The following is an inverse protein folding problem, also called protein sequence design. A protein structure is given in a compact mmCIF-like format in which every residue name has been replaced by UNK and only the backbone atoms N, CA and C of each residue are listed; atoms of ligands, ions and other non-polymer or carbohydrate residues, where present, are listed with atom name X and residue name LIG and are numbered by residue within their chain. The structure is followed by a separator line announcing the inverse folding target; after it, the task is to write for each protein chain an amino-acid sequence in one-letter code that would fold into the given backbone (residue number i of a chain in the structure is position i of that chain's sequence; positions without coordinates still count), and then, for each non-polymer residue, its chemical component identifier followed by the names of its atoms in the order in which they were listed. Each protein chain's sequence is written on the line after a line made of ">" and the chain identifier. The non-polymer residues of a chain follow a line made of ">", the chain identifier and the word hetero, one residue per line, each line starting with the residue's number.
data_IF_890963376706
#
_entry.id   IF_890963376706
#
_cell.length_a   1.000
_cell.length_b   1.000
_cell.length_c   1.000
_cell.angle_alpha   90.00
_cell.angle_beta   90.00
_cell.angle_gamma   90.00
#
_symmetry.space_group_name_H-M   'P 1'
#
loop_
_entity.id
_entity.type
_entity.pdbx_description
1 polymer ?
#
# COMPACT_ATOMS: atom_id res chain seq x y z
N UNK A 1 13.25 -31.11 -17.60
CA UNK A 1 12.79 -30.35 -16.65
C UNK A 1 13.31 -29.04 -16.37
N UNK A 2 14.56 -28.48 -17.19
CA UNK A 2 15.18 -27.37 -16.55
C UNK A 2 14.93 -25.88 -17.12
N UNK A 3 13.75 -25.81 -18.06
CA UNK A 3 13.03 -24.73 -18.82
C UNK A 3 11.95 -24.42 -18.34
N UNK A 4 10.81 -24.56 -17.54
CA UNK A 4 10.03 -24.42 -17.05
C UNK A 4 9.54 -22.85 -16.69
N UNK A 5 10.72 -22.62 -15.28
CA UNK A 5 10.40 -21.40 -14.70
C UNK A 5 11.01 -20.15 -15.01
N UNK A 6 12.27 -20.21 -15.97
CA UNK A 6 13.00 -19.03 -16.16
C UNK A 6 13.41 -17.90 -17.50
N UNK A 7 11.39 -17.32 -17.92
CA UNK A 7 11.55 -17.04 -19.10
C UNK A 7 10.20 -16.14 -19.24
N UNK A 8 9.97 -15.11 -18.37
CA UNK A 8 8.94 -14.13 -18.10
C UNK A 8 9.42 -13.28 -17.02
N UNK A 9 10.11 -12.42 -16.79
CA UNK A 9 9.49 -11.13 -16.07
C UNK A 9 10.95 -10.26 -16.52
N UNK A 10 11.35 -10.02 -17.31
CA UNK A 10 12.22 -8.91 -17.77
C UNK A 10 11.52 -8.16 -19.18
N UNK A 11 11.58 -6.96 -19.06
CA UNK A 11 11.01 -5.78 -20.07
C UNK A 11 9.65 -5.63 -19.52
N UNK A 12 8.70 -4.90 -18.80
CA UNK A 12 8.27 -4.11 -19.50
C UNK A 12 8.16 -2.67 -17.98
N UNK A 13 9.06 -1.67 -18.03
CA UNK A 13 8.42 -0.83 -17.12
C UNK A 13 8.73 0.31 -17.74
N UNK A 14 7.53 1.10 -18.34
CA UNK A 14 7.95 2.41 -18.88
C UNK A 14 6.33 3.09 -19.40
N UNK A 15 5.81 3.86 -18.92
CA UNK A 15 4.56 5.06 -19.10
C UNK A 15 3.14 4.47 -19.50
N UNK A 16 1.60 4.55 -19.33
CA UNK A 16 1.86 6.14 -19.22
C UNK A 16 0.45 5.71 -19.18
N UNK A 17 -0.18 6.86 -18.06
CA UNK A 17 -1.70 7.19 -18.14
C UNK A 17 -2.23 7.52 -19.55
N UNK A 18 -3.65 6.88 -19.56
CA UNK A 18 -4.50 7.94 -19.12
C UNK A 18 -5.95 7.54 -18.61
N UNK A 19 -6.36 8.39 -17.69
CA UNK A 19 -7.63 8.56 -17.51
C UNK A 19 -8.88 8.13 -18.19
N UNK A 20 -10.05 6.58 -17.44
CA UNK A 20 -11.04 6.79 -17.62
C UNK A 20 -11.85 7.24 -16.46
N UNK A 21 -12.64 8.49 -16.60
CA UNK A 21 -13.50 8.84 -15.29
C UNK A 21 -14.88 8.13 -15.80
N UNK A 22 -15.27 7.03 -15.47
CA UNK A 22 -16.95 6.35 -14.49
C UNK A 22 -17.53 7.30 -14.09
N UNK A 23 -18.76 8.13 -15.17
CA UNK A 23 -19.80 8.96 -14.22
C UNK A 23 -20.43 7.72 -13.42
N UNK A 24 -20.38 8.11 -12.04
CA UNK A 24 -21.16 7.86 -11.29
C UNK A 24 -22.49 8.67 -11.62
N UNK A 25 -23.59 8.19 -11.32
CA UNK A 25 -24.96 8.74 -11.16
C UNK A 25 -24.97 9.25 -10.08
N UNK A 26 -25.69 10.38 -9.45
CA UNK A 26 -26.15 10.77 -8.32
C UNK A 26 -27.43 10.68 -8.35
N UNK A 27 -27.94 9.86 -7.84
CA UNK A 27 -29.31 9.51 -7.15
C UNK A 27 -29.68 10.79 -6.26
N UNK A 28 -30.27 12.23 -6.33
CA UNK A 28 -30.88 12.82 -5.97
C UNK A 28 -32.19 12.64 -4.68
N UNK A 29 -31.39 12.16 -3.39
CA UNK A 29 -31.98 12.13 -2.33
C UNK A 29 -31.72 13.32 -1.57
N UNK A 30 -33.30 13.77 -1.44
CA UNK A 30 -33.63 15.45 -1.07
C UNK A 30 -33.69 14.43 0.38
N UNK A 31 -32.87 14.10 1.56
CA UNK A 31 -33.27 14.09 3.03
C UNK A 31 -33.67 15.30 3.30
N UNK A 32 -35.22 15.13 3.69
CA UNK A 32 -36.21 16.33 4.17
C UNK A 32 -35.43 16.72 5.68
N UNK A 33 -35.29 17.72 6.33
CA UNK A 33 -34.74 17.94 7.47
C UNK A 33 -36.14 17.53 8.85
N UNK A 34 -35.89 17.18 9.90
CA UNK A 34 -36.73 16.29 10.74
C UNK A 34 -37.98 17.55 10.69
N UNK A 35 -39.81 16.80 10.65
CA UNK A 35 -40.58 17.34 11.15
C UNK A 35 -40.11 18.28 12.35
N UNK A 36 -40.20 19.58 12.52
CA UNK A 36 -40.37 20.25 14.12
C UNK A 36 -41.66 20.01 14.49
N UNK A 37 -41.83 19.92 15.73
CA UNK A 37 -43.26 19.09 16.56
C UNK A 37 -44.60 20.80 15.84
N UNK A 38 -45.51 19.76 15.33
CA UNK A 38 -46.81 20.79 15.44
C UNK A 38 -46.77 21.07 16.85
N UNK A 39 -46.77 22.59 17.56
CA UNK A 39 -48.07 22.97 18.52
C UNK A 39 -46.76 24.13 19.50
N UNK A 40 -47.14 25.29 19.14
CA UNK A 40 -45.96 26.40 19.13
C UNK A 40 -45.80 27.40 18.22
N UNK A 41 -46.50 28.54 18.21
CA UNK A 41 -46.69 29.63 17.36
C UNK A 41 -45.47 29.55 16.23
N UNK A 42 -45.59 29.40 14.87
CA UNK A 42 -44.72 29.35 13.94
C UNK A 42 -44.46 31.60 13.78
N UNK A 43 -42.59 31.16 14.17
CA UNK A 43 -42.30 32.44 14.55
C UNK A 43 -42.31 33.18 12.93
N UNK A 44 -42.91 34.85 12.72
CA UNK A 44 -43.18 34.82 11.24
C UNK A 44 -41.43 35.10 10.33
N UNK A 45 -41.32 34.66 9.34
CA UNK A 45 -40.38 34.67 8.86
C UNK A 45 -39.61 35.99 8.86
N UNK A 46 -39.94 37.32 9.13
CA UNK A 46 -39.53 38.63 9.51
C UNK A 46 -38.93 38.70 10.75
N UNK A 47 -39.16 38.00 12.30
CA UNK A 47 -38.43 38.12 13.00
C UNK A 47 -37.08 37.03 12.90
N UNK A 48 -37.65 35.85 12.48
CA UNK A 48 -36.16 34.84 12.16
C UNK A 48 -35.33 35.88 11.07
N UNK A 49 -35.22 36.77 10.55
CA UNK A 49 -34.57 37.67 9.76
C UNK A 49 -34.00 38.79 10.64
N UNK A 50 -34.97 39.59 11.81
CA UNK A 50 -34.16 40.22 12.41
C UNK A 50 -33.32 39.67 13.58
N UNK A 51 -33.72 38.52 14.20
CA UNK A 51 -32.75 37.74 15.27
C UNK A 51 -31.63 37.59 14.39
N UNK A 52 -31.37 37.28 13.12
CA UNK A 52 -30.05 37.20 12.28
C UNK A 52 -29.54 38.00 11.89
N UNK A 53 -30.18 39.19 11.52
CA UNK A 53 -29.27 40.39 11.33
C UNK A 53 -28.36 40.73 12.74
N UNK A 54 -29.17 40.97 13.96
CA UNK A 54 -28.89 41.31 14.90
C UNK A 54 -27.26 40.29 14.95
N UNK A 55 -27.73 38.83 15.14
CA UNK A 55 -26.48 37.74 15.62
C UNK A 55 -25.31 38.40 14.25
N UNK A 56 -25.96 38.43 12.94
CA UNK A 56 -24.60 38.59 11.97
C UNK A 56 -24.12 40.11 12.88
N UNK A 57 -24.17 41.47 12.97
CA UNK A 57 -24.05 42.49 13.78
C UNK A 57 -23.21 42.17 14.89
N UNK A 58 -23.71 41.17 15.53
CA UNK A 58 -22.95 40.73 16.76
C UNK A 58 -21.44 39.80 16.24
N UNK A 59 -20.91 39.60 14.95
CA UNK A 59 -19.86 39.08 14.61
C UNK A 59 -19.85 37.43 13.93
N UNK A 60 -21.17 36.79 14.22
CA UNK A 60 -21.54 35.54 14.07
C UNK A 60 -21.18 35.00 12.79
N UNK A 61 -20.76 34.04 12.14
CA UNK A 61 -20.91 33.38 10.73
C UNK A 61 -22.18 32.51 10.30
N UNK A 62 -22.48 32.74 9.17
CA UNK A 62 -23.94 32.09 8.98
C UNK A 62 -24.02 30.61 9.52
N UNK A 63 -22.76 30.11 9.47
CA UNK A 63 -22.94 28.22 10.44
C UNK A 63 -23.10 28.64 11.40
N UNK A 64 -22.79 29.88 12.29
CA UNK A 64 -23.12 29.65 13.91
C UNK A 64 -24.28 30.53 14.06
N UNK A 65 -24.64 31.35 13.16
CA UNK A 65 -26.11 31.58 13.29
C UNK A 65 -27.21 30.53 12.85
N UNK A 66 -27.22 29.61 11.80
CA UNK A 66 -27.77 28.47 11.50
C UNK A 66 -28.27 27.56 12.87
N UNK A 67 -26.93 27.44 13.14
CA UNK A 67 -26.66 26.32 14.41
C UNK A 67 -27.98 26.84 15.55
N UNK A 68 -28.30 28.86 15.97
CA UNK A 68 -28.72 29.06 16.91
C UNK A 68 -30.59 29.25 16.61
N UNK A 69 -30.65 29.56 15.43
CA UNK A 69 -32.09 29.95 14.90
C UNK A 69 -32.64 28.79 13.43
N UNK A 70 -31.59 27.73 13.92
CA UNK A 70 -32.54 26.75 12.49
C UNK A 70 -33.02 27.00 11.10
N UNK A 71 -32.42 28.10 10.51
CA UNK A 71 -32.82 28.75 9.10
C UNK A 71 -31.88 28.08 8.51
N UNK A 72 -31.92 27.69 6.68
CA UNK A 72 -31.26 27.22 5.96
C UNK A 72 -30.68 27.98 5.51
N UNK A 73 -28.93 27.62 5.08
CA UNK A 73 -27.77 28.56 4.62
C UNK A 73 -28.49 29.59 3.76
N UNK A 74 -29.03 28.96 2.85
CA UNK A 74 -29.68 29.98 1.74
C UNK A 74 -30.18 31.38 2.34
N UNK A 75 -31.51 30.81 2.99
CA UNK A 75 -31.93 32.09 3.70
C UNK A 75 -31.23 33.24 4.32
N UNK A 76 -30.36 32.63 4.80
CA UNK A 76 -29.26 33.67 5.63
C UNK A 76 -28.21 33.76 4.53
N UNK A 77 -27.64 33.78 3.60
CA UNK A 77 -27.16 34.41 2.68
C UNK A 77 -27.92 35.58 1.66
N UNK A 78 -29.17 35.17 1.64
CA UNK A 78 -30.01 36.01 0.92
C UNK A 78 -30.10 37.60 2.10
N UNK A 79 -30.75 37.06 3.04
CA UNK A 79 -30.85 38.05 4.14
C UNK A 79 -30.07 39.45 4.46
N UNK A 80 -28.55 38.32 4.74
CA UNK A 80 -27.20 39.24 5.73
C UNK A 80 -26.46 39.43 4.19
N UNK A 81 -26.28 39.30 3.43
CA UNK A 81 -25.75 39.95 2.01
C UNK A 81 -25.15 41.37 2.23
N UNK A 82 -26.05 42.55 2.86
CA UNK A 82 -25.59 43.50 2.71
C UNK A 82 -25.11 44.04 3.87
N UNK A 83 -24.91 42.81 4.78
CA UNK A 83 -24.12 43.13 6.45
C UNK A 83 -23.30 42.75 6.73
N UNK A 84 -21.96 43.70 6.51
CA UNK A 84 -20.41 43.09 6.63
C UNK A 84 -20.15 42.73 7.82
N UNK A 85 -18.93 42.05 8.06
CA UNK A 85 -18.90 42.06 9.51
C UNK A 85 -17.49 42.69 9.63
N UNK A 86 -17.58 43.46 11.28
CA UNK A 86 -15.88 44.04 11.51
C UNK A 86 -14.86 42.83 11.38
N UNK A 87 -13.61 43.68 11.14
CA UNK A 87 -12.29 43.14 10.47
C UNK A 87 -12.16 42.70 11.91
N UNK A 88 -12.48 42.28 12.99
CA UNK A 88 -12.24 41.72 14.39
C UNK A 88 -12.59 40.50 13.72
N UNK A 89 -14.25 40.45 13.92
CA UNK A 89 -14.93 38.91 13.67
C UNK A 89 -14.10 38.13 12.36
N UNK A 90 -14.45 39.51 11.82
CA UNK A 90 -13.43 38.52 10.51
C UNK A 90 -12.11 38.05 10.84
N UNK A 91 -11.33 38.40 11.52
CA UNK A 91 -9.52 37.72 11.75
C UNK A 91 -10.44 36.56 12.67
N UNK A 92 -10.93 36.77 14.20
CA UNK A 92 -11.25 35.39 14.56
C UNK A 92 -12.03 34.26 14.09
N UNK A 93 -12.90 34.75 13.02
CA UNK A 93 -13.41 33.41 11.96
C UNK A 93 -12.42 32.63 11.58
N UNK A 94 -11.47 33.77 10.57
CA UNK A 94 -10.33 33.07 9.94
C UNK A 94 -9.52 32.23 11.37
N UNK A 95 -8.97 32.76 12.09
CA UNK A 95 -8.38 31.73 13.03
C UNK A 95 -9.03 30.97 13.15
N UNK A 96 -9.55 30.73 13.14
CA UNK A 96 -11.15 29.76 14.06
C UNK A 96 -10.93 28.70 12.96
N UNK A 97 -10.84 28.98 11.61
CA UNK A 97 -11.03 27.90 10.90
C UNK A 97 -9.42 27.26 10.12
N UNK A 98 -8.29 28.29 10.57
CA UNK A 98 -7.01 28.02 10.34
C UNK A 98 -6.72 26.60 11.56
N UNK A 99 -6.99 27.16 12.71
CA UNK A 99 -7.33 26.32 13.69
C UNK A 99 -7.66 24.56 13.51
N UNK A 100 -9.07 25.01 13.11
CA UNK A 100 -10.07 24.04 12.68
C UNK A 100 -9.08 22.78 11.48
N UNK A 101 -8.43 23.77 10.31
CA UNK A 101 -7.60 22.99 9.53
C UNK A 101 -6.63 22.52 9.80
N UNK A 102 -5.88 22.87 10.93
CA UNK A 102 -4.80 22.44 11.69
C UNK A 102 -5.06 21.29 11.88
N UNK A 103 -6.53 21.32 13.03
CA UNK A 103 -6.49 20.06 13.84
C UNK A 103 -7.14 18.43 12.97
N UNK A 104 -8.31 18.95 12.35
CA UNK A 104 -8.07 18.20 11.57
C UNK A 104 -7.94 16.83 11.32
N UNK A 105 -6.49 17.15 10.35
CA UNK A 105 -5.75 16.03 10.32
C UNK A 105 -5.23 15.07 11.19
N UNK A 106 -4.57 15.96 12.29
CA UNK A 106 -4.24 15.30 12.83
C UNK A 106 -5.09 14.49 14.23
N UNK A 107 -6.31 14.80 14.72
CA UNK A 107 -7.27 14.02 14.91
C UNK A 107 -7.95 12.85 14.39
N UNK A 108 -8.16 13.36 12.83
CA UNK A 108 -8.47 11.60 12.06
C UNK A 108 -7.39 11.07 11.73
N UNK A 109 -5.96 11.05 12.01
CA UNK A 109 -4.68 10.52 12.13
C UNK A 109 -4.85 9.68 13.42
N UNK A 110 -5.14 10.33 14.65
CA UNK A 110 -4.69 9.92 15.64
C UNK A 110 -5.82 8.76 15.83
N UNK A 111 -7.40 8.83 15.32
CA UNK A 111 -8.52 8.04 14.76
C UNK A 111 -8.38 6.74 14.56
N UNK A 112 -7.54 7.51 13.54
CA UNK A 112 -7.10 5.97 11.94
C UNK A 112 -6.09 5.20 12.85
N UNK A 113 -4.81 5.86 13.56
CA UNK A 113 -4.00 5.27 14.47
C UNK A 113 -4.62 3.92 15.57
N UNK A 114 -5.48 4.36 16.11
CA UNK A 114 -6.15 3.81 16.99
C UNK A 114 -7.29 2.50 16.56
N UNK A 115 -8.12 3.13 15.38
CA UNK A 115 -9.15 1.79 14.82
C UNK A 115 -7.82 0.97 14.47
N UNK A 116 -6.72 1.20 13.57
CA UNK A 116 -5.68 -0.01 12.49
C UNK A 116 -4.99 -0.74 14.08
N UNK A 117 -4.62 0.08 15.18
CA UNK A 117 -4.47 -0.69 16.31
C UNK A 117 -5.74 -2.04 16.81
N UNK A 118 -6.37 -1.99 16.83
CA UNK A 118 -7.52 -2.17 16.95
C UNK A 118 -7.97 -3.18 16.34
N UNK A 119 -7.83 -3.20 14.95
CA UNK A 119 -7.86 -4.29 13.76
C UNK A 119 -7.05 -5.28 13.74
N UNK A 120 -5.30 -4.83 14.04
CA UNK A 120 -4.41 -5.71 13.98
C UNK A 120 -4.46 -6.26 15.13
N UNK A 121 -4.79 -5.61 16.44
CA UNK A 121 -5.05 -6.59 17.47
C UNK A 121 -6.53 -8.45 17.09
N UNK A 122 -7.69 -7.08 16.84
CA UNK A 122 -8.74 -8.37 16.42
C UNK A 122 -8.06 -9.27 15.99
N UNK A 123 -7.59 -9.07 14.65
CA UNK A 123 -7.41 -9.72 13.56
C UNK A 123 -5.75 -11.08 13.85
N UNK A 124 -5.37 -10.21 14.88
CA UNK A 124 -4.18 -10.78 15.54
C UNK A 124 -4.45 -12.71 16.03
N UNK A 125 -6.49 -12.30 17.04
CA UNK A 125 -7.11 -13.23 18.00
C UNK A 125 -7.87 -14.48 16.70
N UNK A 126 -7.68 -14.55 15.40
CA UNK A 126 -8.53 -15.00 14.00
C UNK A 126 -7.26 -16.38 13.96
N UNK A 127 -5.83 -16.05 14.39
CA UNK A 127 -4.63 -17.10 14.47
C UNK A 127 -4.55 -17.84 15.80
N UNK A 128 -4.44 -18.84 15.40
CA UNK A 128 -4.18 -20.12 17.09
C UNK A 128 -2.81 -20.01 16.87
N UNK A 129 -2.29 -20.56 17.76
CA UNK A 129 -0.92 -20.92 18.31
C UNK A 129 -0.66 -21.89 19.24
N UNK A 130 0.47 -22.88 18.85
CA UNK A 130 1.23 -23.20 17.97
C UNK A 130 0.41 -23.45 16.36
N UNK A 131 0.99 -22.53 15.27
CA UNK A 131 1.11 -22.87 14.38
C UNK A 131 0.77 -24.93 13.76
N UNK A 132 -0.10 -25.55 13.11
CA UNK A 132 0.12 -26.48 12.51
C UNK A 132 1.62 -26.73 11.95
N UNK A 133 1.77 -27.80 12.05
CA UNK A 133 3.22 -28.38 11.03
C UNK A 133 2.91 -27.89 9.63
N UNK A 134 1.38 -28.06 9.28
CA UNK A 134 1.29 -28.15 7.57
C UNK A 134 1.36 -26.13 7.53
N UNK A 135 0.78 -25.51 8.42
CA UNK A 135 0.59 -24.32 7.91
C UNK A 135 1.89 -23.35 8.16
N UNK A 136 2.52 -24.08 9.02
CA UNK A 136 3.95 -23.66 8.55
C UNK A 136 4.95 -23.82 7.65
N UNK A 137 4.56 -25.35 6.95
CA UNK A 137 5.00 -25.50 5.95
C UNK A 137 4.52 -25.03 4.51
N UNK A 138 3.59 -24.22 4.11
CA UNK A 138 2.66 -23.80 3.28
C UNK A 138 3.51 -21.99 3.41
N UNK A 139 3.43 -21.39 4.38
CA UNK A 139 3.42 -20.13 5.07
C UNK A 139 5.09 -19.90 4.69
N UNK A 140 5.92 -21.01 5.21
CA UNK A 140 7.54 -21.00 4.34
C UNK A 140 7.90 -20.78 3.27
N UNK A 141 7.07 -21.82 2.39
CA UNK A 141 6.94 -21.93 1.21
C UNK A 141 6.83 -21.03 0.24
N UNK A 142 5.30 -20.30 0.92
CA UNK A 142 4.82 -19.37 0.11
C UNK A 142 5.50 -18.17 0.11
N UNK A 143 6.20 -17.67 1.65
CA UNK A 143 7.64 -16.81 1.62
C UNK A 143 8.49 -16.84 0.86
N UNK A 144 8.68 -17.92 0.53
CA UNK A 144 9.90 -18.69 -0.40
C UNK A 144 9.73 -18.06 -1.90
N UNK A 145 9.05 -18.69 -2.33
CA UNK A 145 8.50 -18.35 -3.53
C UNK A 145 8.04 -16.83 -3.79
N UNK A 146 7.82 -16.19 -2.88
CA UNK A 146 7.62 -14.46 -3.06
C UNK A 146 9.37 -13.44 -2.81
N UNK A 147 9.88 -14.20 -1.71
CA UNK A 147 11.37 -13.47 -1.41
C UNK A 147 12.64 -14.47 -1.79
N UNK A 148 12.32 -15.45 -2.22
CA UNK A 148 13.64 -16.40 -2.22
C UNK A 148 14.17 -16.03 -3.37
N UNK A 149 15.56 -16.90 -3.28
CA UNK A 149 16.43 -16.87 -5.02
C UNK A 149 16.00 -17.51 -6.10
N UNK A 150 15.96 -16.82 -7.46
CA UNK A 150 15.88 -17.40 -8.64
C UNK A 150 16.88 -18.34 -9.21
N UNK A 151 17.97 -18.35 -8.40
CA UNK A 151 18.92 -18.77 -8.46
C UNK A 151 19.84 -20.04 -7.84
N UNK A 152 20.67 -20.57 -8.39
CA UNK A 152 20.60 -22.37 -8.02
C UNK A 152 21.00 -22.53 -5.92
N UNK A 153 21.06 -21.37 -5.49
CA UNK A 153 21.12 -21.38 -4.10
C UNK A 153 19.89 -21.13 -3.44
N UNK A 154 19.83 -21.95 -2.25
CA UNK A 154 18.44 -22.18 -1.49
C UNK A 154 19.08 -20.42 -0.68
N UNK A 155 18.75 -19.51 -0.61
CA UNK A 155 19.08 -18.07 -0.26
C UNK A 155 17.83 -17.17 -0.93
N UNK A 156 17.71 -16.15 0.55
CA UNK A 156 16.62 -15.34 0.80
C UNK A 156 17.44 -13.72 1.21
N UNK A 157 16.93 -12.55 0.49
CA UNK A 157 17.79 -11.39 0.92
C UNK A 157 16.34 -10.80 1.10
N UNK A 158 16.63 -9.76 2.80
CA UNK A 158 15.34 -9.15 3.13
C UNK A 158 16.18 -8.05 4.23
N UNK A 159 15.68 -7.02 4.12
CA UNK A 159 16.06 -5.94 5.51
C UNK A 159 15.48 -5.70 6.84
N UNK A 160 14.11 -6.56 6.38
CA UNK A 160 13.20 -7.28 7.91
C UNK A 160 13.71 -7.73 8.67
N UNK A 161 14.03 -7.09 10.37
CA UNK A 161 14.19 -8.40 11.20
C UNK A 161 13.80 -9.26 11.34
N UNK A 162 12.28 -9.23 10.98
CA UNK A 162 11.15 -10.27 11.39
C UNK A 162 11.32 -11.27 10.22
N UNK A 163 11.37 -11.07 9.20
CA UNK A 163 10.96 -11.87 7.55
C UNK A 163 12.09 -13.11 8.22
N UNK A 164 13.48 -12.09 8.40
CA UNK A 164 14.65 -12.70 8.84
C UNK A 164 14.46 -13.56 9.61
N UNK A 165 14.25 -13.60 10.38
CA UNK A 165 14.14 -13.99 12.00
C UNK A 165 12.98 -15.65 11.68
N UNK A 166 12.07 -15.15 11.35
CA UNK A 166 10.93 -16.16 10.89
C UNK A 166 11.50 -17.31 10.03
N UNK A 167 12.37 -16.56 8.72
CA UNK A 167 12.62 -17.79 7.28
C UNK A 167 13.60 -18.37 8.30
N UNK A 168 14.67 -18.13 9.19
CA UNK A 168 15.72 -19.20 9.98
C UNK A 168 15.04 -19.67 10.88
N UNK A 169 14.14 -19.64 11.75
CA UNK A 169 13.58 -20.85 12.45
C UNK A 169 12.40 -21.55 11.76
N UNK A 170 11.86 -21.07 10.95
CA UNK A 170 11.63 -22.00 9.47
C UNK A 170 12.28 -22.89 8.98
N UNK A 171 13.47 -22.58 8.52
CA UNK A 171 14.56 -23.30 7.74
C UNK A 171 15.31 -24.48 8.90
N UNK A 172 15.37 -23.85 10.27
CA UNK A 172 15.43 -25.16 11.56
C UNK A 172 14.34 -25.77 11.92
N UNK A 173 13.09 -25.50 11.98
CA UNK A 173 11.75 -26.40 11.55
C UNK A 173 11.47 -27.27 11.26
N UNK A 174 11.74 -26.84 9.80
CA UNK A 174 11.52 -27.94 8.19
C UNK A 174 12.77 -28.66 8.05
N UNK A 175 13.73 -28.50 8.24
CA UNK A 175 15.06 -28.79 7.56
C UNK A 175 16.15 -29.03 8.53
N UNK A 176 15.70 -29.01 9.85
CA UNK A 176 16.85 -29.19 11.07
C UNK A 176 18.21 -28.47 11.00
N UNK A 177 17.81 -27.06 10.52
CA UNK A 177 18.85 -26.63 9.77
C UNK A 177 19.41 -25.53 11.21
N UNK A 178 20.38 -25.84 11.83
CA UNK A 178 20.53 -24.51 12.89
C UNK A 178 21.18 -23.33 12.17
N UNK A 179 20.87 -21.93 12.85
CA UNK A 179 21.95 -21.04 12.40
C UNK A 179 23.28 -21.05 12.24
N UNK A 180 24.17 -21.63 13.23
CA UNK A 180 25.20 -21.97 12.71
C UNK A 180 25.83 -22.64 11.85
N UNK A 181 24.98 -23.18 10.67
CA UNK A 181 25.37 -23.84 9.30
C UNK A 181 24.95 -22.81 8.19
N UNK A 182 24.25 -21.99 8.33
CA UNK A 182 24.02 -21.17 7.71
C UNK A 182 25.29 -19.96 7.27
N UNK A 183 25.12 -19.18 6.03
CA UNK A 183 26.37 -18.38 5.84
C UNK A 183 25.31 -17.17 5.68
N UNK A 184 25.64 -15.35 5.63
CA UNK A 184 25.33 -14.32 5.44
C UNK A 184 25.84 -13.62 4.76
N UNK A 185 25.48 -13.23 3.94
CA UNK A 185 26.23 -11.23 3.69
C UNK A 185 25.56 -10.06 3.57
N UNK A 186 25.69 -9.46 3.67
CA UNK A 186 25.27 -7.65 3.61
C UNK A 186 25.29 -7.10 2.62
N UNK A 187 24.68 -6.09 2.07
CA UNK A 187 24.40 -5.32 1.31
C UNK A 187 24.23 -4.08 1.90
N UNK A 188 25.14 -3.27 1.75
CA UNK A 188 25.44 -1.96 2.61
C UNK A 188 25.63 -0.68 2.12
N UNK A 189 25.62 0.54 2.44
CA UNK A 189 25.74 1.72 1.79
C UNK A 189 27.31 2.59 2.51
N UNK A 190 27.95 2.94 1.89
CA UNK A 190 29.16 3.50 2.42
C UNK A 190 29.02 4.35 3.63
N UNK A 191 27.72 4.96 4.25
CA UNK A 191 28.06 5.92 5.51
C UNK A 191 27.39 4.36 6.30
N UNK A 192 27.17 3.15 6.23
CA UNK A 192 27.03 2.88 7.07
C UNK A 192 28.28 1.50 7.75
N UNK A 193 28.29 1.33 9.21
CA UNK A 193 29.16 0.73 9.92
C UNK A 193 28.92 -0.73 9.62
N UNK A 194 29.83 -1.39 8.71
CA UNK A 194 29.56 -2.66 8.46
C UNK A 194 29.90 -3.76 9.72
N UNK A 195 30.86 -3.55 10.73
CA UNK A 195 31.03 -3.75 11.94
C UNK A 195 29.96 -4.38 12.86
N UNK A 196 28.97 -2.89 12.65
CA UNK A 196 27.84 -3.17 13.74
C UNK A 196 26.79 -3.67 13.20
N UNK A 197 26.68 -3.72 12.25
CA UNK A 197 25.28 -3.98 11.18
C UNK A 197 25.57 -5.87 11.65
N UNK A 198 26.98 -6.18 10.86
CA UNK A 198 27.20 -7.63 11.31
C UNK A 198 26.47 -8.11 12.81
N UNK A 199 26.83 -7.08 13.85
CA UNK A 199 27.08 -7.44 15.19
C UNK A 199 25.20 -7.59 15.64
N UNK A 200 24.76 -6.74 14.93
CA UNK A 200 23.40 -6.81 15.47
C UNK A 200 22.58 -7.88 14.07
N UNK A 201 23.06 -8.29 13.36
CA UNK A 201 22.76 -9.39 12.42
C UNK A 201 22.42 -10.83 13.38
N UNK A 202 24.10 -11.09 14.06
CA UNK A 202 24.79 -12.30 14.48
C UNK A 202 23.85 -12.09 15.33
N UNK A 203 23.74 -11.50 16.31
CA UNK A 203 22.87 -11.26 17.90
C UNK A 203 21.36 -11.83 17.53
N UNK A 204 20.79 -11.06 16.60
CA UNK A 204 19.11 -11.48 15.93
C UNK A 204 19.37 -12.59 15.71
N UNK A 205 19.73 -13.23 14.99
CA UNK A 205 19.73 -14.56 13.57
C UNK A 205 20.63 -15.94 14.58
N UNK A 206 21.51 -15.62 15.48
CA UNK A 206 22.39 -16.60 16.33
C UNK A 206 23.64 -17.15 14.80
N UNK A 207 22.97 -16.47 13.61
CA UNK A 207 24.45 -16.89 12.78
C UNK A 207 25.93 -16.08 13.14
N UNK A 208 26.58 -17.12 13.37
CA UNK A 208 28.31 -16.39 14.50
C UNK A 208 29.13 -15.29 12.52
N UNK A 209 29.44 -14.49 13.47
CA UNK A 209 30.05 -13.55 12.48
C UNK A 209 30.98 -14.10 11.57
N UNK A 210 32.02 -15.32 12.16
CA UNK A 210 32.84 -16.12 11.02
C UNK A 210 32.29 -16.54 9.81
N UNK A 211 30.52 -16.56 9.75
CA UNK A 211 29.83 -17.23 8.66
C UNK A 211 29.47 -16.22 7.82
N UNK A 212 29.63 -14.66 8.45
CA UNK A 212 29.24 -13.54 7.73
C UNK A 212 30.85 -13.50 6.48
N UNK A 213 30.44 -13.49 5.30
CA UNK A 213 31.00 -13.21 4.00
C UNK A 213 31.51 -11.62 3.58
N UNK A 214 32.12 -11.04 2.81
CA UNK A 214 32.30 -10.17 2.43
C UNK A 214 31.27 -8.96 2.08
N UNK A 215 30.82 -8.10 2.63
CA UNK A 215 29.81 -7.09 2.43
C UNK A 215 29.98 -6.62 1.36
N UNK A 216 28.49 -6.27 0.68
CA UNK A 216 28.91 -5.47 -0.58
C UNK A 216 28.21 -4.07 -0.50
N UNK A 217 29.79 -3.11 -0.65
CA UNK A 217 28.83 -1.69 -0.31
C UNK A 217 28.44 -1.52 -2.11
N UNK A 218 27.30 -0.98 -1.70
CA UNK A 218 26.49 0.12 -2.82
C UNK A 218 27.12 1.08 -3.43
N UNK A 219 27.84 1.52 -4.68
CA UNK A 219 28.60 2.63 -5.14
C UNK A 219 27.50 4.18 -4.81
N UNK A 220 28.04 5.48 -4.66
CA UNK A 220 27.25 6.27 -4.47
C UNK A 220 26.78 6.71 -5.58
N UNK A 221 25.64 6.81 -5.64
CA UNK A 221 24.72 7.14 -6.77
C UNK A 221 24.37 9.02 -6.74
N UNK A 222 24.34 9.72 -7.60
CA UNK A 222 23.66 11.23 -7.65
C UNK A 222 22.29 10.84 -6.87
N UNK A 223 21.38 10.28 -7.10
CA UNK A 223 20.46 10.29 -6.51
C UNK A 223 20.04 9.36 -5.02
N UNK A 224 20.79 9.89 -3.82
CA UNK A 224 20.66 9.01 -2.70
C UNK A 224 19.30 10.02 -2.00
N UNK A 225 18.32 8.60 -1.87
CA UNK A 225 16.98 9.07 -1.15
C UNK A 225 17.68 8.34 0.10
N UNK A 226 17.60 9.35 1.12
CA UNK A 226 17.70 9.15 2.64
C UNK A 226 17.73 8.09 3.02
N UNK A 227 18.64 6.66 3.26
CA UNK A 227 17.96 5.58 3.31
C UNK A 227 18.23 5.13 4.55
N UNK A 228 16.81 4.59 4.64
CA UNK A 228 15.83 4.22 5.63
C UNK A 228 16.49 2.84 6.53
N UNK A 229 17.26 2.06 5.55
CA UNK A 229 17.22 0.79 5.86
C UNK A 229 18.37 0.69 6.82
N UNK A 230 18.56 1.09 8.12
CA UNK A 230 19.39 1.27 9.35
C UNK A 230 20.10 -0.07 9.12
N UNK A 231 19.64 -1.11 9.16
CA UNK A 231 20.51 -2.19 9.43
C UNK A 231 20.50 -2.94 8.42
N UNK A 232 20.83 -2.26 6.63
CA UNK A 232 21.35 -2.75 5.77
C UNK A 232 20.26 -4.10 5.06
N UNK A 233 20.67 -4.75 3.97
CA UNK A 233 20.07 -5.56 3.63
C UNK A 233 20.40 -6.84 3.93
N UNK A 234 20.36 -7.85 4.64
CA UNK A 234 21.21 -9.53 4.62
C UNK A 234 20.72 -10.51 4.03
N UNK A 235 21.17 -11.37 3.20
CA UNK A 235 21.19 -12.57 2.43
C UNK A 235 21.46 -13.67 3.40
N UNK A 236 20.54 -14.41 3.24
CA UNK A 236 20.75 -15.97 4.28
C UNK A 236 20.71 -16.74 2.88
N UNK A 237 21.77 -17.89 3.46
CA UNK A 237 22.53 -18.95 2.42
C UNK A 237 22.21 -20.08 3.28
N UNK A 238 21.56 -21.07 2.64
CA UNK A 238 21.58 -22.55 2.97
C UNK A 238 22.61 -23.26 2.18
N UNK A 239 23.65 -23.86 2.53
CA UNK A 239 24.79 -24.33 1.98
C UNK A 239 23.96 -25.72 1.51
N UNK A 240 25.16 -26.26 0.25
CA UNK A 240 24.20 -27.27 -0.24
C UNK A 240 23.13 -28.01 -0.28
N UNK A 241 22.35 -26.92 -0.51
CA UNK A 241 20.99 -26.67 -0.65
C UNK A 241 19.74 -27.11 -1.64
N UNK A 242 20.20 -27.63 -2.84
CA UNK A 242 19.73 -28.07 -3.98
C UNK A 242 18.57 -28.28 -3.79
N UNK A 243 18.32 -29.55 -3.26
CA UNK A 243 17.53 -30.57 -2.60
C UNK A 243 16.38 -30.05 -1.74
N UNK A 244 16.96 -29.23 -0.67
CA UNK A 244 15.88 -28.29 -0.15
C UNK A 244 14.94 -27.09 -0.68
N UNK A 245 15.71 -26.63 -2.07
CA UNK A 245 14.80 -25.39 -3.17
C UNK A 245 14.04 -26.65 -4.31
N UNK A 246 14.11 -27.68 -4.31
CA UNK A 246 13.18 -28.55 -5.48
C UNK A 246 12.49 -29.08 -4.29
N UNK A 247 12.19 -29.18 -3.00
CA UNK A 247 11.04 -29.98 -2.13
C UNK A 247 10.44 -28.80 -1.97
N UNK A 248 10.55 -27.16 -1.76
CA UNK A 248 10.06 -26.54 -1.31
C UNK A 248 9.32 -26.07 -2.54
N UNK A 249 9.96 -26.00 -3.99
CA UNK A 249 9.32 -25.71 -4.76
C UNK A 249 8.38 -27.21 -5.17
N UNK A 250 8.28 -28.12 -5.05
CA UNK A 250 7.03 -29.65 -5.23
C UNK A 250 5.91 -29.16 -3.95
N UNK A 251 6.05 -28.44 -2.89
CA UNK A 251 4.82 -28.10 -2.08
C UNK A 251 4.27 -27.13 -2.91
N UNK A 252 4.97 -26.06 -3.15
CA UNK A 252 4.41 -24.84 -4.47
C UNK A 252 3.33 -25.79 -5.64
N UNK A 253 4.15 -26.42 -6.47
CA UNK A 253 3.82 -27.23 -7.20
C UNK A 253 2.48 -27.92 -6.97
N UNK A 254 2.21 -28.35 -5.87
CA UNK A 254 1.20 -29.36 -5.35
C UNK A 254 0.51 -28.32 -4.79
N UNK A 255 0.11 -27.19 -4.76
CA UNK A 255 -0.73 -26.40 -4.30
C UNK A 255 -1.77 -25.47 -5.30
N UNK A 256 -0.76 -25.68 -6.37
CA UNK A 256 -1.05 -24.61 -7.45
C UNK A 256 -1.18 -25.82 -8.46
N UNK A 257 -1.47 -26.74 -8.26
CA UNK A 257 -1.69 -27.98 -8.90
C UNK A 257 -3.31 -27.98 -9.97
N UNK A 258 -4.04 -27.09 -9.56
CA UNK A 258 -5.69 -26.78 -9.90
C UNK A 258 -5.55 -25.66 -10.70
N UNK A 259 -4.75 -24.48 -10.72
CA UNK A 259 -4.54 -23.66 -11.46
C UNK A 259 -3.71 -23.71 -12.47
N UNK A 260 -2.67 -24.66 -12.14
CA UNK A 260 -1.35 -24.54 -13.22
C UNK A 260 -2.02 -24.77 -14.66
N UNK A 261 -3.12 -25.51 -14.83
CA UNK A 261 -4.02 -26.01 -16.39
C UNK A 261 -3.85 -24.16 -17.25
N UNK A 262 -4.41 -23.51 -16.15
CA UNK A 262 -5.37 -22.40 -17.07
C UNK A 262 -4.32 -21.72 -17.25
N UNK A 263 -3.17 -21.25 -15.89
CA UNK A 263 -2.01 -20.69 -16.53
C UNK A 263 -1.04 -21.11 -17.61
N UNK A 264 -0.67 -22.31 -17.97
CA UNK A 264 0.11 -23.41 -19.02
C UNK A 264 -1.04 -22.89 -20.23
N UNK A 265 -2.23 -23.06 -20.36
CA UNK A 265 -2.98 -23.11 -21.35
C UNK A 265 -2.93 -21.35 -21.97
N UNK A 266 -3.01 -20.18 -20.90
CA UNK A 266 -2.89 -18.97 -21.27
C UNK A 266 -1.85 -18.74 -21.36
N UNK A 267 -0.52 -19.11 -21.25
CA UNK A 267 0.91 -18.88 -21.49
C UNK A 267 1.22 -19.37 -23.10
N UNK A 268 0.50 -20.57 -23.25
CA UNK A 268 0.70 -21.13 -24.62
C UNK A 268 -0.07 -19.68 -25.99
N UNK A 269 -1.21 -19.79 -25.12
CA UNK A 269 -1.94 -18.96 -26.45
C UNK A 269 -1.02 -17.66 -26.85
N UNK A 270 -0.73 -16.81 -25.58
CA UNK A 270 0.24 -15.49 -25.90
C UNK A 270 1.45 -16.02 -26.20
N UNK A 271 2.05 -16.94 -26.20
CA UNK A 271 3.19 -17.27 -26.62
C UNK A 271 3.08 -17.42 -28.72
N UNK A 272 2.11 -18.53 -29.11
CA UNK A 272 1.46 -18.72 -30.74
C UNK A 272 1.41 -16.90 -30.53
N UNK A 273 0.45 -16.00 -30.14
CA UNK A 273 0.16 -14.96 -30.82
C UNK A 273 1.34 -14.14 -30.84
N UNK A 274 2.98 -14.26 -30.44
CA UNK A 274 4.10 -13.65 -30.60
C UNK A 274 4.64 -13.91 -31.66
N UNK A 275 4.36 -15.36 -32.01
CA UNK A 275 5.29 -16.20 -33.73
C UNK A 275 4.13 -16.26 -34.36
N UNK A 276 3.32 -15.75 -34.49
CA UNK A 276 2.14 -15.38 -35.55
C UNK A 276 2.81 -14.23 -36.70
N UNK A 277 2.79 -14.30 -37.81
CA UNK A 277 3.85 -12.89 -38.38
C UNK A 277 2.40 -12.13 -38.28
N UNK A 278 2.80 -10.39 -38.03
CA UNK A 278 1.61 -9.26 -38.13
C UNK A 278 1.41 -9.70 -39.46
N UNK A 279 0.00 -9.31 -39.84
CA UNK A 279 -0.16 -8.79 -41.32
C UNK A 279 0.32 -7.68 -41.71
N UNK A 280 1.63 -7.69 -42.60
CA UNK A 280 2.30 -6.44 -43.38
C UNK A 280 1.20 -5.78 -43.89
N UNK A 281 0.99 -4.29 -43.03
CA UNK A 281 0.07 -3.54 -43.40
C UNK A 281 0.69 -3.14 -45.21
N UNK A 282 0.33 -3.71 -45.80
CA UNK A 282 0.62 -3.50 -47.37
C UNK A 282 0.39 -2.21 -48.01
N UNK A 283 0.62 -0.89 -47.69
CA UNK A 283 -0.11 0.35 -48.09
C UNK A 283 -0.05 -0.17 -49.84
N UNK A 284 -1.21 -0.26 -50.02
CA UNK A 284 -1.35 -0.60 -51.80
C UNK A 284 -1.06 1.16 -52.16
N UNK A 285 -0.54 1.47 -52.81
CA UNK A 285 -0.21 2.81 -53.72
C UNK A 285 -0.76 2.36 -54.81
N UNK A 286 -2.25 2.94 -54.98
CA UNK A 286 -3.13 3.14 -56.17
C UNK A 286 -2.17 3.57 -57.74
N UNK A 287 -1.49 2.83 -57.94
CA UNK A 287 -1.07 2.97 -59.74
C UNK A 287 -2.01 2.08 -61.13
N UNK A 288 -2.44 3.00 -61.30
CA UNK A 288 -2.86 2.86 -62.60
C UNK A 288 -3.58 1.85 -63.55
N UNK A 289 -5.04 1.83 -62.97
CA UNK A 289 -6.36 1.55 -63.68
C UNK A 289 -5.93 2.69 -65.16
N UNK A 290 -5.39 1.84 -66.54
CA UNK A 290 -5.07 2.32 -67.53
C UNK A 290 -5.76 1.25 -68.26
N UNK A 291 -7.40 1.69 -68.67
CA UNK A 291 -8.39 1.07 -69.69
C UNK A 291 -7.69 1.11 -71.00
N UNK A 292 -8.04 -0.42 -71.90
CA UNK A 292 -8.46 -0.38 -72.74
C UNK A 292 -8.81 -0.73 -73.16
#
# INVERSE_FOLDING_TARGET
>A
MKRIITTAFEAVIGGSNPSGRTRKEKSSGFGSPPLCDIIGGMKPKSTFRKEAEELRRKGLSYNEIRKKIGVSKSSLSLWLKSIPLKEEDRKRLYTKRIVALSLGPHSQKQRREVEIKEIIKNAGKEIEFPLSLEVARLMGAALYWAEGSKGNRFEMTNSDPHLILYFINWVKLMFGISPKNLRARLNIYPQQDNVKIKQFWSSLTGIPIKSFGKSYVKPLSKNYKKNNLYYGTIRIEVPKSSNIKHRVFGWIEAVLKNINSDVELSQKRWRSLRETPRPVNIKVTPHNLTVK
#
